data_IF_398033129006
#
_entry.id   IF_398033129006
#
_cell.length_a   1.000
_cell.length_b   1.000
_cell.length_c   1.000
_cell.angle_alpha   90.00
_cell.angle_beta   90.00
_cell.angle_gamma   90.00
#
_symmetry.space_group_name_H-M   'P 1'
#
loop_
_entity.id
_entity.type
_entity.pdbx_description
1 polymer ?
#
# COMPACT_ATOMS: atom_id res chain seq x y z
N UNK A 1 10.15 -26.92 16.37
CA UNK A 1 9.65 -26.92 15.90
C UNK A 1 9.15 -26.09 14.60
N UNK A 2 9.24 -26.55 13.53
CA UNK A 2 8.59 -25.74 12.63
C UNK A 2 7.47 -25.07 12.58
N UNK A 3 7.53 -23.74 12.75
CA UNK A 3 6.42 -22.74 13.02
C UNK A 3 5.42 -22.90 11.69
N UNK A 4 4.07 -23.25 11.57
CA UNK A 4 3.44 -23.07 10.48
C UNK A 4 3.05 -22.06 10.25
N UNK A 5 3.40 -20.87 9.65
CA UNK A 5 2.54 -19.96 8.70
C UNK A 5 0.80 -19.72 8.37
N UNK A 6 0.50 -19.02 8.93
CA UNK A 6 -1.02 -18.99 8.57
C UNK A 6 -1.38 -18.10 7.95
N UNK A 7 -2.19 -17.67 7.27
CA UNK A 7 -3.50 -16.95 6.15
C UNK A 7 -4.55 -16.54 6.49
N UNK A 8 -4.67 -15.23 6.29
CA UNK A 8 -6.10 -14.90 6.97
C UNK A 8 -6.57 -13.84 5.27
N UNK A 9 -7.58 -14.23 4.45
CA UNK A 9 -8.04 -13.67 3.08
C UNK A 9 -9.26 -12.77 3.89
N UNK A 10 -10.07 -11.65 3.66
CA UNK A 10 -10.50 -10.99 3.80
C UNK A 10 -10.98 -10.14 2.41
N UNK A 11 -12.63 -10.43 2.08
CA UNK A 11 -12.86 -9.81 0.96
C UNK A 11 -14.69 -9.79 1.14
N UNK A 12 -15.13 -9.37 0.58
CA UNK A 12 -16.86 -8.99 0.18
C UNK A 12 -17.49 -10.52 -0.79
N UNK A 13 -16.53 -11.08 -1.58
CA UNK A 13 -16.44 -12.11 -2.27
C UNK A 13 -17.92 -12.46 -2.90
N UNK A 14 -18.64 -12.96 -3.45
CA UNK A 14 -20.02 -13.07 -4.25
C UNK A 14 -21.25 -12.57 -3.07
N UNK A 15 -20.86 -13.07 -2.15
CA UNK A 15 -21.95 -13.03 -1.12
C UNK A 15 -22.60 -11.73 -0.84
N UNK A 16 -21.67 -11.00 -0.64
CA UNK A 16 -21.63 -9.05 -0.40
C UNK A 16 -21.30 -8.21 -1.32
N UNK A 17 -21.25 -8.53 -2.73
CA UNK A 17 -21.43 -7.47 -3.83
C UNK A 17 -21.97 -6.67 -3.91
N UNK A 18 -22.98 -6.41 -2.93
CA UNK A 18 -24.24 -5.42 -2.45
C UNK A 18 -23.32 -3.94 -2.14
N UNK A 19 -22.40 -4.40 -1.50
CA UNK A 19 -21.63 -3.51 -0.34
C UNK A 19 -20.19 -3.15 -1.00
N UNK A 20 -19.86 -4.00 -2.15
CA UNK A 20 -19.20 -2.85 -3.21
C UNK A 20 -19.59 -1.82 -3.65
N UNK A 21 -19.06 -0.30 -2.84
CA UNK A 21 -19.57 0.70 -3.16
C UNK A 21 -18.55 1.56 -4.60
N UNK A 22 -17.52 1.29 -4.66
CA UNK A 22 -16.60 1.89 -5.38
C UNK A 22 -17.06 1.09 -6.98
N UNK A 23 -17.36 -0.03 -7.05
CA UNK A 23 -17.45 -0.86 -8.25
C UNK A 23 -15.80 -1.62 -8.57
N UNK A 24 -15.46 -1.92 -7.56
CA UNK A 24 -13.79 -2.50 -7.90
C UNK A 24 -13.81 -3.69 -7.97
N UNK A 25 -13.65 -4.75 -8.78
CA UNK A 25 -13.25 -5.74 -8.71
C UNK A 25 -15.03 -6.70 -8.56
N UNK A 26 -14.89 -8.14 -8.36
CA UNK A 26 -16.42 -9.05 -8.56
C UNK A 26 -15.37 -10.33 -7.65
N UNK A 27 -15.10 -10.15 -6.16
CA UNK A 27 -14.54 -11.55 -6.04
C UNK A 27 -15.57 -12.23 -6.13
N UNK A 28 -14.68 -14.36 -6.30
CA UNK A 28 -15.24 -15.01 -6.06
C UNK A 28 -14.91 -15.90 -5.02
N UNK A 29 -15.37 -16.30 -3.88
CA UNK A 29 -15.10 -17.36 -3.10
C UNK A 29 -14.73 -18.56 -3.54
N UNK A 30 -15.35 -19.42 -4.65
CA UNK A 30 -14.57 -20.57 -4.97
C UNK A 30 -13.77 -20.52 -6.22
N UNK A 31 -13.73 -19.33 -7.02
CA UNK A 31 -12.46 -19.53 -7.57
C UNK A 31 -11.32 -19.14 -6.86
N UNK A 32 -11.17 -18.24 -5.89
CA UNK A 32 -10.44 -17.85 -4.99
C UNK A 32 -9.85 -18.85 -4.13
N UNK A 33 -10.56 -19.91 -3.82
CA UNK A 33 -10.34 -21.48 -3.05
C UNK A 33 -9.48 -22.47 -4.38
N UNK A 34 -10.04 -22.25 -5.64
CA UNK A 34 -9.86 -23.21 -6.62
C UNK A 34 -8.14 -22.77 -6.90
N UNK A 35 -8.17 -21.40 -6.95
CA UNK A 35 -6.69 -20.97 -6.98
C UNK A 35 -5.21 -21.23 -6.16
N UNK A 36 -6.15 -20.99 -4.84
CA UNK A 36 -5.01 -21.30 -3.58
C UNK A 36 -4.53 -23.10 -4.18
N UNK A 37 -6.18 -23.79 -4.29
CA UNK A 37 -5.63 -25.14 -4.05
C UNK A 37 -4.39 -25.50 -5.23
N UNK A 38 -5.07 -24.98 -6.45
CA UNK A 38 -4.20 -25.25 -7.68
C UNK A 38 -2.38 -24.37 -7.68
N UNK A 39 -1.92 -23.67 -6.71
CA UNK A 39 -0.83 -23.16 -6.18
C UNK A 39 -0.26 -23.83 -5.15
N UNK A 40 -0.65 -24.98 -4.56
CA UNK A 40 -0.30 -25.80 -3.93
C UNK A 40 -0.04 -25.46 -2.62
N UNK A 41 -1.08 -24.38 -2.05
CA UNK A 41 -1.13 -24.20 -0.72
C UNK A 41 -2.52 -25.19 -0.10
N UNK A 42 -2.32 -26.27 1.24
CA UNK A 42 -3.45 -26.78 1.45
C UNK A 42 -4.64 -25.90 1.90
N UNK A 43 -5.53 -26.67 0.77
CA UNK A 43 -6.98 -25.93 1.22
C UNK A 43 -7.96 -26.72 1.77
N UNK A 44 -7.39 -28.60 2.06
CA UNK A 44 -8.22 -29.45 2.81
C UNK A 44 -8.03 -29.31 4.48
N UNK A 45 -7.17 -28.38 4.92
CA UNK A 45 -6.99 -28.58 6.23
C UNK A 45 -7.25 -27.14 6.38
N UNK A 46 -8.12 -26.55 6.98
CA UNK A 46 -8.59 -25.28 7.51
C UNK A 46 -7.38 -24.78 8.40
N UNK A 47 -6.45 -25.58 8.65
CA UNK A 47 -4.73 -25.05 9.03
C UNK A 47 -4.23 -23.95 9.08
N UNK A 48 -4.31 -23.78 7.32
CA UNK A 48 -3.46 -22.62 6.92
C UNK A 48 -4.53 -21.23 6.37
N UNK A 49 -5.02 -21.96 5.93
CA UNK A 49 -6.00 -20.28 5.69
C UNK A 49 -7.63 -20.66 6.77
N UNK A 50 -7.80 -19.09 6.77
CA UNK A 50 -8.56 -18.87 7.22
C UNK A 50 -9.60 -17.53 6.28
N UNK A 51 -10.76 -17.04 5.85
CA UNK A 51 -11.75 -16.71 5.38
C UNK A 51 -12.17 -15.89 6.21
N UNK A 52 -12.86 -14.62 6.07
CA UNK A 52 -13.66 -13.59 6.53
C UNK A 52 -14.25 -12.78 5.09
N UNK A 53 -15.42 -13.27 5.02
CA UNK A 53 -16.35 -12.53 3.91
C UNK A 53 -17.10 -11.36 4.63
N UNK A 54 -16.35 -10.31 4.62
CA UNK A 54 -16.59 -8.63 5.41
C UNK A 54 -16.02 -7.31 4.53
N UNK A 55 -16.83 -6.33 5.18
CA UNK A 55 -16.07 -5.56 4.67
C UNK A 55 -15.14 -5.04 5.88
N UNK A 56 -13.94 -4.58 5.52
CA UNK A 56 -12.98 -4.06 6.48
C UNK A 56 -13.55 -2.91 7.53
N UNK A 57 -14.75 -1.95 7.38
CA UNK A 57 -15.04 -1.35 8.03
C UNK A 57 -15.83 -2.20 8.63
N UNK A 58 -16.32 -3.28 9.09
CA UNK A 58 -17.26 -3.99 9.88
C UNK A 58 -16.50 -4.64 10.94
N UNK A 59 -15.31 -4.83 10.81
CA UNK A 59 -14.26 -5.79 11.27
C UNK A 59 -13.02 -4.92 12.66
N UNK A 60 -13.50 -5.64 13.49
CA UNK A 60 -12.39 -5.54 14.80
C UNK A 60 -11.67 -5.89 14.65
N UNK A 61 -10.08 -5.69 15.45
CA UNK A 61 -9.19 -5.90 15.49
C UNK A 61 -9.44 -7.75 16.30
N UNK A 62 -9.94 -8.23 17.00
CA UNK A 62 -9.79 -9.35 17.60
C UNK A 62 -10.72 -10.55 16.45
N UNK A 63 -11.31 -9.99 15.80
CA UNK A 63 -12.00 -10.56 14.71
C UNK A 63 -10.53 -11.28 13.84
N UNK A 64 -9.62 -10.45 13.91
CA UNK A 64 -8.80 -10.78 12.91
C UNK A 64 -7.87 -11.73 13.60
N UNK A 65 -8.07 -11.44 15.00
CA UNK A 65 -7.08 -12.56 15.81
C UNK A 65 -7.43 -13.71 16.04
N UNK A 66 -8.65 -13.91 16.09
CA UNK A 66 -8.72 -15.31 16.25
C UNK A 66 -10.20 -15.53 15.12
N UNK A 67 -10.17 -16.42 14.59
CA UNK A 67 -11.06 -16.84 13.15
C UNK A 67 -11.40 -18.53 13.18
N UNK A 68 -12.65 -19.08 12.91
CA UNK A 68 -13.23 -19.84 12.87
C UNK A 68 -12.34 -20.86 14.54
N UNK A 69 -12.54 -20.06 15.50
CA UNK A 69 -11.66 -20.68 16.92
C UNK A 69 -10.42 -20.98 16.76
N UNK A 70 -9.45 -20.42 15.77
CA UNK A 70 -8.29 -20.18 15.55
C UNK A 70 -7.72 -19.37 15.96
N UNK A 71 -6.42 -19.39 16.64
CA UNK A 71 -5.94 -17.89 17.16
C UNK A 71 -4.54 -17.64 15.94
N UNK A 72 -4.46 -16.37 15.29
CA UNK A 72 -3.76 -15.84 14.44
C UNK A 72 -2.64 -15.22 15.14
N UNK A 73 -3.18 -14.98 15.86
CA UNK A 73 -1.62 -13.49 16.60
C UNK A 73 -1.80 -12.47 16.07
N UNK A 74 -0.45 -11.75 16.10
CA UNK A 74 -0.22 -10.82 15.23
C UNK A 74 0.09 -11.31 13.79
N UNK A 75 0.15 -10.10 12.59
CA UNK A 75 0.68 -10.28 11.47
C UNK A 75 1.85 -9.57 11.10
N UNK A 76 3.03 -10.63 10.32
CA UNK A 76 4.35 -10.11 9.95
C UNK A 76 3.72 -9.53 8.50
N UNK A 77 3.03 -9.67 7.93
CA UNK A 77 2.63 -9.07 6.25
C UNK A 77 1.11 -8.95 6.22
N UNK A 78 0.72 -7.64 5.79
CA UNK A 78 -0.13 -7.33 5.49
C UNK A 78 -0.72 -6.72 4.20
N UNK A 79 -1.27 -7.38 2.78
CA UNK A 79 -1.47 -6.93 1.79
C UNK A 79 -3.22 -6.09 1.82
N UNK A 80 -3.02 -5.02 1.18
CA UNK A 80 -4.09 -3.81 1.27
C UNK A 80 -4.13 -3.73 -0.06
N UNK A 81 -5.51 -4.78 -0.58
CA UNK A 81 -5.93 -4.26 -2.12
C UNK A 81 -7.46 -4.57 -2.00
N UNK A 82 -8.20 -3.45 -1.02
CA UNK A 82 -9.30 -3.21 -0.87
C UNK A 82 -9.99 -2.46 -1.60
N UNK A 83 -11.11 -1.85 -0.90
CA UNK A 83 -11.69 -0.90 -1.70
C UNK A 83 -10.82 0.65 -2.18
N UNK A 84 -11.29 1.39 -3.03
CA UNK A 84 -10.25 2.08 -3.50
C UNK A 84 -10.78 3.53 -3.32
N UNK A 85 -11.46 3.45 -2.06
CA UNK A 85 -11.99 4.97 -1.51
C UNK A 85 -11.12 5.32 0.01
N UNK A 86 -11.33 6.61 0.33
CA UNK A 86 -11.04 7.22 1.47
C UNK A 86 -10.80 6.41 2.74
N UNK A 87 -12.43 6.28 2.89
CA UNK A 87 -12.73 5.92 3.92
C UNK A 87 -12.54 4.34 4.20
N UNK A 88 -12.68 3.82 3.04
CA UNK A 88 -12.14 2.02 3.04
C UNK A 88 -10.85 2.28 3.79
N UNK A 89 -9.63 2.93 2.59
CA UNK A 89 -7.75 2.62 2.67
C UNK A 89 -7.85 3.31 4.12
N UNK A 90 -8.35 3.89 4.87
CA UNK A 90 -8.11 4.40 6.08
C UNK A 90 -8.51 3.66 7.04
N UNK A 91 -10.03 3.05 7.28
CA UNK A 91 -10.47 1.87 8.01
C UNK A 91 -9.18 0.72 8.24
N UNK A 92 -9.24 -0.15 6.71
CA UNK A 92 -7.60 -0.65 6.14
C UNK A 92 -6.45 -0.73 7.30
N UNK A 93 -6.28 0.70 7.04
CA UNK A 93 -4.65 1.18 7.70
C UNK A 93 -4.91 1.15 9.65
N UNK A 94 -6.36 1.44 9.71
CA UNK A 94 -6.48 1.59 11.48
C UNK A 94 -6.53 0.60 11.95
N UNK A 95 -7.35 -0.52 11.03
CA UNK A 95 -7.58 -2.21 11.59
C UNK A 95 -5.91 -2.98 11.61
N UNK A 96 -5.48 -2.41 10.90
CA UNK A 96 -4.15 -3.60 10.07
C UNK A 96 -3.19 -3.34 11.33
N UNK A 97 -2.87 -1.97 11.43
CA UNK A 97 -1.83 -0.87 13.05
C UNK A 97 -2.32 -1.85 14.11
N UNK A 98 -3.85 -2.23 14.19
CA UNK A 98 -3.93 -2.67 16.12
C UNK A 98 -3.62 -4.03 15.90
N UNK A 99 -3.16 -4.86 14.63
CA UNK A 99 -2.58 -6.17 14.47
C UNK A 99 -1.13 -6.79 13.90
N UNK A 100 -1.10 -5.75 13.59
CA UNK A 100 0.43 -6.11 12.98
C UNK A 100 1.48 -6.50 14.13
N UNK A 101 2.46 -7.11 13.75
CA UNK A 101 3.45 -7.47 14.23
C UNK A 101 4.94 -6.04 14.79
N UNK A 102 5.43 -6.02 15.89
CA UNK A 102 6.35 -5.53 16.01
C UNK A 102 7.40 -5.23 14.27
N UNK A 103 7.97 -4.85 13.39
CA UNK A 103 8.14 -4.88 11.99
C UNK A 103 7.51 -5.62 11.03
N UNK A 104 5.91 -5.76 11.53
CA UNK A 104 5.43 -6.08 10.21
C UNK A 104 5.13 -5.39 8.93
N UNK A 105 5.18 -6.00 7.81
CA UNK A 105 4.91 -5.12 6.67
C UNK A 105 3.69 -4.84 6.42
N UNK A 106 3.30 -3.69 5.92
CA UNK A 106 2.09 -3.49 4.84
C UNK A 106 2.01 -3.13 3.80
N UNK A 107 1.63 -3.86 3.09
CA UNK A 107 1.60 -3.57 1.56
C UNK A 107 0.11 -3.04 1.04
N UNK A 108 0.59 -1.98 0.49
CA UNK A 108 -0.78 -0.85 0.20
C UNK A 108 -0.57 -1.10 -1.47
N UNK A 109 -1.40 -1.65 -2.15
CA UNK A 109 -1.22 -1.20 -3.70
C UNK A 109 -1.98 -0.38 -4.03
N UNK A 110 -2.20 0.07 -5.56
CA UNK A 110 -2.61 1.29 -6.24
C UNK A 110 -2.59 2.52 -5.73
N UNK A 111 -1.10 2.82 -4.93
CA UNK A 111 -0.92 3.97 -4.23
C UNK A 111 -0.20 5.39 -5.74
N UNK A 112 -0.01 4.72 -6.75
CA UNK A 112 0.10 5.35 -7.44
C UNK A 112 -0.68 5.77 -8.54
N UNK A 113 -2.32 4.93 -8.38
CA UNK A 113 -3.16 4.65 -9.42
C UNK A 113 -3.64 5.92 -9.61
N UNK A 114 -3.87 6.83 -10.78
CA UNK A 114 -5.07 8.11 -10.69
C UNK A 114 -6.60 7.79 -10.81
N UNK A 115 -6.52 6.44 -11.18
CA UNK A 115 -7.96 5.59 -10.98
C UNK A 115 -8.89 6.07 -9.68
N UNK A 116 -7.39 6.20 -8.70
CA UNK A 116 -7.56 5.00 -7.40
C UNK A 116 -7.31 5.95 -6.22
N UNK A 117 -7.54 7.04 -6.56
CA UNK A 117 -7.12 8.36 -5.38
C UNK A 117 -7.90 8.54 -4.22
N UNK A 118 -8.85 7.53 -4.03
CA UNK A 118 -9.19 7.42 -3.18
C UNK A 118 -8.16 6.60 -1.73
N UNK A 119 -6.92 5.77 -2.16
CA UNK A 119 -6.05 4.98 -1.57
C UNK A 119 -4.74 5.88 -1.31
N UNK A 120 -4.90 6.80 -2.12
CA UNK A 120 -3.90 8.17 -1.51
C UNK A 120 -4.41 8.93 -0.68
N UNK A 121 -5.55 9.36 -0.79
CA UNK A 121 -6.31 10.32 0.29
C UNK A 121 -6.37 9.41 1.71
N UNK A 122 -7.21 8.40 1.93
CA UNK A 122 -7.04 7.47 2.69
C UNK A 122 -5.33 7.43 3.55
N UNK A 123 -4.17 6.92 2.76
CA UNK A 123 -2.88 6.95 3.38
C UNK A 123 -2.81 8.31 4.16
N UNK A 124 -2.71 9.34 3.38
CA UNK A 124 -2.56 10.72 3.95
C UNK A 124 -3.41 11.15 5.12
N UNK A 125 -4.74 11.06 5.00
CA UNK A 125 -5.94 10.80 6.42
C UNK A 125 -5.09 10.14 7.34
N UNK A 126 -4.86 8.90 7.08
CA UNK A 126 -3.86 8.18 8.40
C UNK A 126 -2.64 8.47 9.01
N UNK A 127 -2.37 9.46 8.14
CA UNK A 127 -0.79 9.81 8.56
C UNK A 127 -1.21 11.05 9.36
N UNK A 128 -2.20 11.80 8.60
CA UNK A 128 -2.59 13.35 9.58
C UNK A 128 -2.75 12.96 11.22
N UNK A 129 -3.52 11.69 11.10
CA UNK A 129 -4.40 11.03 12.69
C UNK A 129 -3.11 10.93 13.24
N UNK A 130 -1.86 10.09 12.47
CA UNK A 130 -0.71 10.24 14.31
C UNK A 130 0.07 11.30 14.38
N UNK A 131 -0.20 12.36 13.77
CA UNK A 131 0.77 13.39 14.41
C UNK A 131 -0.03 13.94 15.58
N UNK A 132 1.51 14.52 16.43
CA UNK A 132 0.88 14.99 17.98
C UNK A 132 0.00 16.15 17.59
N UNK A 133 -1.21 16.25 18.04
CA UNK A 133 -2.03 17.62 18.20
C UNK A 133 -1.58 18.42 19.33
N UNK A 134 -1.31 19.77 18.68
CA UNK A 134 -0.58 20.52 19.58
C UNK A 134 -1.29 20.60 21.09
N UNK A 135 -1.90 20.45 21.45
CA UNK A 135 -2.60 19.88 22.92
C UNK A 135 -2.79 18.75 23.17
N UNK A 136 -2.18 17.24 22.90
CA UNK A 136 -2.60 16.24 23.23
C UNK A 136 -1.30 15.18 23.18
N UNK A 137 -1.37 15.00 24.68
CA UNK A 137 0.14 13.85 24.66
C UNK A 137 0.35 12.82 24.41
N UNK A 138 -0.30 12.24 23.34
CA UNK A 138 -0.62 10.74 22.84
C UNK A 138 -1.40 10.68 21.29
N UNK A 139 -1.06 10.64 20.68
CA UNK A 139 -1.34 9.92 18.99
C UNK A 139 -2.24 8.71 20.25
N UNK A 140 -3.33 7.90 19.57
CA UNK A 140 -4.00 7.25 19.92
C UNK A 140 -3.30 5.83 19.34
N UNK A 141 -2.82 5.81 18.10
CA UNK A 141 -1.33 5.08 17.59
C UNK A 141 -0.35 5.11 17.11
N UNK A 142 0.48 4.48 17.03
CA UNK A 142 1.84 4.84 17.01
C UNK A 142 2.24 4.94 15.56
N UNK A 143 3.04 5.52 15.12
CA UNK A 143 3.00 5.99 14.24
C UNK A 143 3.26 4.63 12.69
N UNK A 144 2.79 5.02 11.70
CA UNK A 144 3.72 3.63 10.65
C UNK A 144 4.97 4.51 9.97
N UNK A 145 5.63 4.10 9.51
CA UNK A 145 6.81 4.62 8.39
C UNK A 145 7.02 3.90 7.55
N UNK A 146 6.48 4.34 6.77
CA UNK A 146 6.91 4.23 4.91
C UNK A 146 8.67 4.05 5.09
N UNK A 147 9.06 2.95 4.05
CA UNK A 147 10.66 2.73 3.92
C UNK A 147 10.50 2.62 2.39
N UNK A 148 9.53 2.24 1.59
CA UNK A 148 9.77 1.76 -0.14
C UNK A 148 8.74 2.11 -0.45
N UNK A 149 8.56 3.09 -1.83
CA UNK A 149 7.22 3.37 -2.85
C UNK A 149 7.91 2.73 -4.11
N UNK A 150 7.49 1.43 -4.65
CA UNK A 150 7.66 1.28 -5.76
C UNK A 150 6.52 0.26 -6.68
N UNK A 151 6.80 -0.14 -8.03
CA UNK A 151 5.58 -0.87 -9.15
C UNK A 151 4.05 -0.51 -8.00
N UNK A 152 3.93 0.53 -8.12
CA UNK A 152 2.31 1.57 -7.34
C UNK A 152 2.26 0.40 -6.23
N UNK A 153 2.87 0.41 -5.37
CA UNK A 153 2.49 -0.01 -4.00
C UNK A 153 3.35 0.46 -3.41
N UNK A 154 3.17 0.56 -1.75
CA UNK A 154 3.62 1.60 -0.60
C UNK A 154 3.49 0.80 0.69
N UNK A 155 5.13 0.52 0.60
CA UNK A 155 5.59 -0.48 2.02
C UNK A 155 5.34 0.53 3.21
N UNK A 156 4.78 -0.21 4.18
CA UNK A 156 5.40 0.71 5.70
C UNK A 156 5.29 -0.31 6.84
N UNK A 157 6.47 0.07 7.70
CA UNK A 157 6.43 -0.38 8.89
C UNK A 157 6.26 -0.34 10.17
N UNK A 158 6.65 -0.79 11.29
CA UNK A 158 6.44 -0.07 12.47
C UNK A 158 8.07 0.45 12.96
N UNK A 159 7.95 2.48 13.46
CA UNK A 159 9.03 3.13 13.43
C UNK A 159 10.01 2.50 13.94
N UNK A 160 10.06 1.66 14.85
CA UNK A 160 11.39 0.58 15.29
C UNK A 160 12.26 -0.12 14.29
N UNK A 161 11.49 -0.54 13.49
CA UNK A 161 11.80 -1.34 12.76
C UNK A 161 12.14 -0.61 10.91
N UNK A 162 12.02 0.89 10.74
CA UNK A 162 12.14 1.39 9.24
C UNK A 162 13.56 1.55 9.38
N UNK A 163 14.72 1.54 9.79
CA UNK A 163 15.72 1.93 9.81
C UNK A 163 16.67 0.78 9.32
N UNK A 164 16.00 -0.30 9.57
CA UNK A 164 16.37 -1.86 9.62
C UNK A 164 16.18 -2.29 7.79
N UNK A 165 15.02 -2.05 7.17
CA UNK A 165 14.51 -2.14 6.10
C UNK A 165 14.93 -1.46 5.37
N UNK A 166 14.82 -0.02 5.67
CA UNK A 166 15.23 0.95 4.69
C UNK A 166 16.74 1.01 4.61
N UNK A 167 17.67 0.38 5.29
CA UNK A 167 19.17 0.22 4.97
C UNK A 167 19.44 -0.83 4.30
N UNK A 168 18.83 -2.01 4.69
CA UNK A 168 18.94 -2.82 4.24
C UNK A 168 18.37 -3.61 2.64
N UNK A 169 17.52 -2.67 2.09
CA UNK A 169 17.10 -2.46 0.72
C UNK A 169 18.30 -1.68 0.08
N UNK A 170 18.39 -0.55 0.85
CA UNK A 170 19.68 0.34 0.40
C UNK A 170 20.91 0.03 0.05
N UNK A 171 21.60 -1.33 1.02
CA UNK A 171 22.25 -1.85 0.76
C UNK A 171 22.10 -3.25 -0.51
N UNK A 172 21.32 -3.51 -0.81
CA UNK A 172 20.82 -5.28 -1.12
C UNK A 172 20.90 -3.91 -2.85
N UNK A 173 19.91 -3.31 -3.11
CA UNK A 173 20.03 -2.35 -4.09
C UNK A 173 21.40 -1.64 -4.75
N UNK A 174 21.88 -1.24 -4.14
CA UNK A 174 23.62 -0.90 -4.36
C UNK A 174 24.53 -2.08 -5.12
N UNK A 175 24.50 -3.09 -4.01
CA UNK A 175 25.28 -4.99 -4.62
C UNK A 175 24.63 -5.36 -5.85
N UNK A 176 23.70 -5.19 -6.26
CA UNK A 176 23.40 -6.43 -7.30
C UNK A 176 22.97 -5.57 -8.43
N UNK A 177 22.43 -6.42 -9.60
CA UNK A 177 21.88 -6.55 -10.54
C UNK A 177 21.76 -5.21 -11.20
N UNK A 178 20.52 -4.66 -10.33
CA UNK A 178 19.41 -3.69 -9.78
C UNK A 178 19.89 -2.41 -10.06
N UNK A 179 20.12 -2.01 -11.26
CA UNK A 179 20.31 -0.33 -11.66
C UNK A 179 19.40 0.69 -11.39
N UNK A 180 19.12 0.74 -10.15
CA UNK A 180 18.24 1.68 -9.62
C UNK A 180 19.33 3.00 -8.90
N UNK A 181 18.66 4.33 -9.39
CA UNK A 181 19.24 5.46 -8.49
C UNK A 181 18.13 5.29 -7.72
N UNK A 182 18.71 5.01 -6.42
CA UNK A 182 17.52 5.21 -5.34
C UNK A 182 17.48 6.86 -4.75
N UNK A 183 16.44 7.10 -4.93
CA UNK A 183 16.05 8.49 -4.69
C UNK A 183 15.17 8.72 -3.07
N UNK A 184 15.73 9.16 -2.54
CA UNK A 184 15.27 9.74 -1.11
C UNK A 184 14.15 10.72 -0.56
N UNK A 185 13.30 10.32 -0.81
CA UNK A 185 12.24 11.09 -0.52
C UNK A 185 11.56 11.25 0.99
N UNK A 186 10.81 12.31 1.77
CA UNK A 186 10.43 11.90 2.73
C UNK A 186 8.63 11.67 2.55
N UNK A 187 8.73 11.09 3.27
CA UNK A 187 7.11 10.82 3.52
C UNK A 187 6.64 10.76 4.97
N UNK A 188 5.41 10.81 5.96
CA UNK A 188 5.56 10.72 6.87
C UNK A 188 6.73 11.60 7.83
N UNK A 189 7.87 11.95 7.66
CA UNK A 189 8.63 11.91 8.23
C UNK A 189 9.51 11.06 8.18
N UNK A 190 9.19 10.03 7.51
CA UNK A 190 10.31 8.88 7.38
C UNK A 190 11.34 9.01 5.67
N UNK A 191 12.59 8.62 5.73
CA UNK A 191 12.91 8.68 4.42
C UNK A 191 12.30 7.04 3.56
N UNK A 192 11.85 7.78 2.57
CA UNK A 192 11.34 6.55 1.47
C UNK A 192 12.00 5.62 0.55
N UNK A 193 12.83 4.85 0.16
CA UNK A 193 13.14 4.38 -1.26
C UNK A 193 11.92 4.53 -2.22
N UNK A 194 12.23 5.19 -3.48
CA UNK A 194 11.45 5.94 -4.62
C UNK A 194 12.11 5.35 -5.62
N UNK A 195 11.58 4.22 -6.54
CA UNK A 195 11.56 4.36 -8.17
C UNK A 195 11.85 5.75 -8.81
N UNK A 196 13.14 6.53 -9.24
CA UNK A 196 12.78 7.26 -10.49
C UNK A 196 13.20 6.54 -11.81
N UNK A 197 11.77 6.02 -12.64
CA UNK A 197 12.82 5.34 -13.69
C UNK A 197 13.28 6.59 -14.24
N UNK A 198 14.68 6.18 -14.27
CA UNK A 198 15.60 7.08 -15.51
C UNK A 198 14.79 7.20 -16.63
N UNK A 199 13.72 7.93 -17.06
CA UNK A 199 13.31 8.15 -18.41
C UNK A 199 14.20 8.78 -18.66
N UNK A 200 15.33 8.18 -19.72
CA UNK A 200 16.04 8.73 -20.75
C UNK A 200 15.25 9.29 -21.36
N UNK A 201 15.02 10.46 -21.32
CA UNK A 201 14.45 11.67 -21.93
C UNK A 201 14.42 11.43 -23.22
N UNK A 202 13.74 10.69 -23.60
CA UNK A 202 13.04 10.67 -25.70
C UNK A 202 12.92 12.13 -26.03
N UNK A 203 12.65 13.01 -25.39
CA UNK A 203 12.20 14.36 -25.39
C UNK A 203 13.62 15.06 -24.78
N UNK A 204 14.63 15.55 -26.32
CA UNK A 204 15.15 16.24 -26.55
C UNK A 204 14.44 17.60 -25.66
N UNK A 205 14.42 18.44 -24.86
CA UNK A 205 14.30 19.28 -24.61
C UNK A 205 14.89 20.89 -25.69
N UNK A 206 16.12 20.52 -25.95
CA UNK A 206 16.95 21.69 -26.93
C UNK A 206 15.86 21.14 -27.98
N UNK A 207 15.58 20.47 -28.56
CA UNK A 207 14.61 20.41 -29.74
C UNK A 207 13.33 20.92 -29.63
N UNK A 208 12.49 20.12 -28.59
CA UNK A 208 11.22 20.82 -27.96
C UNK A 208 11.62 22.49 -28.08
N UNK A 209 12.39 23.40 -27.15
CA UNK A 209 12.93 24.55 -27.21
C UNK A 209 12.82 25.47 -28.77
N UNK A 210 13.97 24.69 -29.51
CA UNK A 210 14.59 25.25 -30.69
C UNK A 210 13.03 24.98 -31.68
N UNK A 211 12.34 24.15 -31.62
CA UNK A 211 10.97 23.83 -32.28
C UNK A 211 9.75 25.19 -31.96
N UNK A 212 9.85 25.20 -30.34
CA UNK A 212 9.50 26.82 -30.56
C UNK A 212 9.48 28.36 -30.71
N UNK A 213 11.23 27.99 -30.90
CA UNK A 213 11.92 29.37 -31.06
C UNK A 213 12.03 29.34 -32.77
N UNK A 214 11.94 28.19 -33.46
CA UNK A 214 12.36 28.10 -34.93
C UNK A 214 11.43 28.03 -35.81
N UNK A 215 10.01 28.20 -35.25
CA UNK A 215 8.78 28.86 -36.57
C UNK A 215 9.08 30.03 -37.06
N UNK A 216 9.27 30.26 -38.24
CA UNK A 216 9.70 31.48 -38.60
C UNK A 216 8.91 32.97 -38.08
N UNK A 217 9.11 33.92 -38.03
CA UNK A 217 9.27 35.34 -37.43
C UNK A 217 7.78 35.94 -38.44
N UNK A 218 6.79 36.32 -37.56
CA UNK A 218 5.70 36.75 -38.25
C UNK A 218 4.60 36.91 -37.31
N UNK A 219 4.59 38.13 -36.90
CA UNK A 219 3.13 38.90 -36.04
C UNK A 219 1.98 38.59 -35.32
N UNK A 220 1.79 39.29 -34.21
CA UNK A 220 0.46 39.37 -33.54
C UNK A 220 0.32 38.38 -32.42
N UNK A 221 0.89 38.62 -30.92
CA UNK A 221 0.09 38.94 -29.69
C UNK A 221 0.75 40.26 -28.76
N UNK A 222 -0.15 41.34 -29.58
CA UNK A 222 -0.14 42.53 -28.51
C UNK A 222 -0.57 42.28 -27.01
N UNK A 223 -0.83 42.50 -26.28
CA UNK A 223 -1.17 42.17 -24.98
C UNK A 223 -2.11 43.73 -24.88
N UNK A 224 -3.21 43.75 -24.79
CA UNK A 224 -3.75 44.75 -24.39
C UNK A 224 -3.68 44.78 -22.79
N UNK A 225 -3.67 45.98 -22.08
CA UNK A 225 -3.69 47.08 -20.83
C UNK A 225 -5.47 46.65 -20.67
#
# INVERSE_FOLDING_TARGET
MHTIESFLAIDLFDSLQSQNIDGSGSGSLPLFLLNIQTHGLPTFSNQYLSVIESSSTDLEPSQLREVDGKKLGCFRIFSIDGGHTETITLSDLVLVQKVLCDGGVIIIDDWTNDEWFGVRSGIFRHFNLQQPQSNSQTSPLSPLAPFLAINNKLYLTTPSYHDLYFTTLQSSLLNGSITYLPLKTDLNGFPVMTRVEAIKPQWDLQKMWEGYLGGDGGEHWRWGE
#
